data_IF_674576620865
#
_entry.id   IF_674576620865
#
_cell.length_a   1.000
_cell.length_b   1.000
_cell.length_c   1.000
_cell.angle_alpha   90.00
_cell.angle_beta   90.00
_cell.angle_gamma   90.00
#
_symmetry.space_group_name_H-M   'P 1'
#
loop_
_entity.id
_entity.type
_entity.pdbx_description
1 polymer ?
#
# COMPACT_ATOMS: atom_id res chain seq x y z
N UNK A 1 -16.56 -11.80 2.86
CA UNK A 1 -16.98 -10.82 1.71
C UNK A 1 -17.08 -10.93 0.60
N UNK A 2 -18.10 -10.85 0.06
CA UNK A 2 -18.37 -10.37 -1.73
C UNK A 2 -18.58 -8.97 -1.65
N UNK A 3 -17.97 -8.28 -2.49
CA UNK A 3 -18.15 -7.22 -2.96
C UNK A 3 -19.03 -7.57 -4.62
N UNK A 4 -20.21 -8.59 -4.55
CA UNK A 4 -21.04 -8.40 -5.47
C UNK A 4 -22.46 -6.79 -5.16
N UNK A 5 -22.35 -6.19 -6.17
CA UNK A 5 -23.64 -4.79 -6.38
C UNK A 5 -24.50 -5.74 -5.70
N UNK A 6 -24.99 -5.84 -4.45
CA UNK A 6 -26.26 -6.11 -3.98
C UNK A 6 -27.43 -4.65 -3.56
N UNK A 7 -28.50 -4.90 -2.90
CA UNK A 7 -29.06 -3.63 -2.85
C UNK A 7 -28.97 -2.44 -1.84
N UNK A 8 -27.64 -3.25 -0.99
CA UNK A 8 -27.31 -2.07 0.11
C UNK A 8 -25.99 -2.60 -0.35
N UNK A 9 -25.14 -2.36 -1.78
CA UNK A 9 -23.77 -1.65 -2.04
C UNK A 9 -23.79 -1.07 -2.86
N UNK A 10 -23.96 -0.02 -2.96
CA UNK A 10 -23.19 1.27 -3.65
C UNK A 10 -21.79 1.59 -4.28
N UNK A 11 -21.13 1.89 -5.30
CA UNK A 11 -19.93 2.19 -5.57
C UNK A 11 -19.83 3.75 -4.93
N UNK A 12 -19.06 4.34 -4.12
CA UNK A 12 -19.02 5.53 -3.88
C UNK A 12 -18.38 6.11 -4.70
N UNK A 13 -18.83 7.20 -5.21
CA UNK A 13 -17.76 8.15 -6.48
C UNK A 13 -16.94 8.75 -5.82
N UNK A 14 -16.01 7.57 -5.34
CA UNK A 14 -14.61 9.08 -4.88
C UNK A 14 -13.66 8.60 -6.31
N UNK A 15 -13.02 10.18 -6.14
CA UNK A 15 -11.94 10.56 -7.49
C UNK A 15 -11.10 10.98 -6.59
N UNK A 16 -9.90 9.84 -6.08
CA UNK A 16 -8.79 10.08 -5.19
C UNK A 16 -7.73 10.96 -5.77
N UNK A 17 -7.52 11.27 -6.72
CA UNK A 17 -6.71 12.07 -7.49
C UNK A 17 -7.51 13.39 -7.76
N UNK A 18 -8.79 13.65 -7.84
CA UNK A 18 -9.31 15.25 -7.93
C UNK A 18 -9.38 15.71 -6.18
N UNK A 19 -9.47 14.52 -5.23
CA UNK A 19 -9.13 15.12 -4.06
C UNK A 19 -7.98 15.22 -3.61
N UNK A 20 -6.83 14.56 -3.90
CA UNK A 20 -5.43 14.80 -3.73
C UNK A 20 -5.25 16.34 -4.63
N UNK A 21 -5.79 16.68 -5.71
CA UNK A 21 -5.73 17.89 -6.63
C UNK A 21 -6.39 19.29 -5.50
N UNK A 22 -7.67 18.63 -5.13
CA UNK A 22 -8.36 19.83 -3.86
C UNK A 22 -7.11 20.22 -2.91
N UNK A 23 -6.58 19.32 -2.17
CA UNK A 23 -5.59 19.62 -1.06
C UNK A 23 -4.30 20.53 -1.65
N UNK A 24 -3.61 20.84 -2.66
CA UNK A 24 -2.94 21.37 -3.00
C UNK A 24 -1.46 20.45 -4.20
N UNK A 25 -2.02 19.44 -4.08
CA UNK A 25 -1.17 18.57 -4.54
C UNK A 25 -0.75 18.79 -6.54
N UNK A 26 0.54 18.77 -6.68
CA UNK A 26 0.54 18.41 -8.16
C UNK A 26 0.31 16.71 -8.12
N UNK A 27 -0.44 15.94 -9.06
CA UNK A 27 -1.68 14.94 -8.82
C UNK A 27 -0.67 14.34 -10.65
N UNK A 28 0.12 13.13 -11.04
CA UNK A 28 0.53 12.73 -12.04
C UNK A 28 -0.48 11.26 -11.78
N UNK A 29 -1.25 10.92 -13.18
CA UNK A 29 -2.15 9.85 -13.11
C UNK A 29 -1.35 9.50 -14.01
N UNK A 30 -1.08 7.64 -13.69
CA UNK A 30 -0.39 7.03 -14.32
C UNK A 30 -1.44 5.48 -14.63
N UNK A 31 -1.02 4.77 -15.63
CA UNK A 31 -1.92 3.69 -16.22
C UNK A 31 -0.57 2.35 -16.62
N UNK A 32 0.60 2.32 -16.28
CA UNK A 32 1.79 1.93 -16.38
C UNK A 32 2.68 1.92 -15.86
N UNK A 33 3.65 0.71 -15.42
CA UNK A 33 4.51 0.74 -14.93
C UNK A 33 5.86 1.89 -15.85
N UNK A 34 5.70 1.41 -16.85
CA UNK A 34 6.79 3.25 -17.73
C UNK A 34 6.50 4.40 -17.19
N UNK A 35 5.27 4.89 -17.17
CA UNK A 35 4.23 5.78 -16.28
C UNK A 35 5.07 5.91 -14.90
N UNK A 36 4.60 5.21 -14.26
CA UNK A 36 5.31 5.30 -12.91
C UNK A 36 6.53 5.42 -12.67
N UNK A 37 7.60 4.90 -13.82
CA UNK A 37 8.74 5.27 -13.23
C UNK A 37 8.98 6.57 -13.88
N UNK A 38 8.62 6.59 -15.11
CA UNK A 38 8.83 8.22 -15.36
C UNK A 38 8.26 9.26 -14.45
N UNK A 39 7.05 9.03 -14.18
CA UNK A 39 6.76 9.90 -13.04
C UNK A 39 7.58 9.77 -11.39
N UNK A 40 8.09 9.31 -11.26
CA UNK A 40 9.32 9.52 -10.10
C UNK A 40 10.27 10.05 -10.42
N UNK A 41 10.70 9.91 -11.95
CA UNK A 41 11.51 11.11 -12.22
C UNK A 41 11.67 12.25 -12.07
N UNK A 42 10.29 12.93 -12.45
CA UNK A 42 9.46 13.67 -12.88
C UNK A 42 9.29 14.64 -11.38
N UNK A 43 9.08 14.26 -10.70
CA UNK A 43 8.27 14.40 -9.15
C UNK A 43 9.12 15.16 -8.84
N UNK A 44 10.52 14.38 -8.98
CA UNK A 44 11.81 15.00 -8.30
C UNK A 44 12.29 16.41 -8.14
N UNK A 45 11.89 16.69 -9.80
CA UNK A 45 11.86 18.48 -10.01
C UNK A 45 11.14 19.26 -9.76
N UNK A 46 10.04 18.49 -9.24
CA UNK A 46 8.63 19.28 -8.88
C UNK A 46 8.64 20.03 -7.39
N UNK A 47 8.47 21.22 -7.35
CA UNK A 47 8.76 22.05 -5.94
C UNK A 47 7.57 21.89 -5.53
N UNK A 48 6.65 21.32 -5.68
CA UNK A 48 5.45 20.66 -5.11
C UNK A 48 4.75 19.86 -4.43
N UNK A 49 4.25 19.07 -3.29
CA UNK A 49 3.72 17.66 -3.05
C UNK A 49 3.11 16.98 -4.45
N UNK A 50 3.56 16.28 -4.47
CA UNK A 50 3.34 15.50 -5.84
C UNK A 50 2.99 14.34 -5.40
N UNK A 51 1.42 13.83 -5.92
CA UNK A 51 1.06 12.27 -5.78
C UNK A 51 0.69 11.65 -7.19
N UNK A 52 1.58 10.32 -7.59
CA UNK A 52 1.09 9.48 -8.14
C UNK A 52 0.20 8.66 -8.32
N UNK A 53 -0.71 8.59 -9.14
CA UNK A 53 -2.16 7.97 -8.90
C UNK A 53 -2.22 7.07 -9.67
N UNK A 54 -1.49 5.84 -9.49
CA UNK A 54 -2.39 4.76 -10.04
C UNK A 54 -3.47 3.86 -9.92
N UNK A 55 -4.59 3.71 -10.79
CA UNK A 55 -5.51 2.86 -10.53
C UNK A 55 -4.93 1.41 -11.12
N UNK A 56 -5.36 0.50 -10.34
CA UNK A 56 -5.06 -1.04 -10.22
C UNK A 56 -6.20 -2.03 -10.09
N UNK A 57 -6.68 -3.14 -10.61
CA UNK A 57 -7.20 -3.83 -10.34
C UNK A 57 -7.07 -4.71 -9.15
N UNK A 58 -8.13 -4.51 -8.31
CA UNK A 58 -7.86 -5.06 -6.75
C UNK A 58 -7.72 -6.71 -7.04
N UNK A 59 -8.54 -7.33 -8.01
CA UNK A 59 -8.53 -8.99 -7.71
C UNK A 59 -6.83 -9.55 -8.34
N UNK A 60 -6.43 -8.16 -8.92
CA UNK A 60 -5.11 -8.59 -9.69
C UNK A 60 -4.23 -8.55 -8.79
N UNK A 61 -3.73 -9.78 -8.36
CA UNK A 61 -2.65 -10.14 -7.03
C UNK A 61 -1.14 -10.32 -7.90
N UNK A 62 -0.18 -10.23 -6.62
CA UNK A 62 1.11 -10.62 -7.26
C UNK A 62 0.92 -12.39 -6.42
N UNK A 63 1.75 -13.21 -7.49
CA UNK A 63 2.30 -14.15 -6.43
C UNK A 63 2.96 -14.99 -5.01
N UNK A 64 2.79 -13.67 -4.71
CA UNK A 64 3.35 -13.33 -2.91
C UNK A 64 4.23 -12.31 -2.91
N UNK A 65 3.90 -11.55 -1.58
CA UNK A 65 4.91 -10.49 -1.49
C UNK A 65 5.96 -11.14 -0.73
N UNK A 66 7.19 -11.76 -1.58
CA UNK A 66 8.45 -11.72 -0.61
C UNK A 66 8.99 -10.94 0.35
N UNK A 67 8.03 -10.76 1.45
CA UNK A 67 8.13 -9.40 1.80
C UNK A 67 6.66 -9.46 3.20
N UNK A 68 7.57 -9.40 4.51
CA UNK A 68 6.47 -9.52 5.77
C UNK A 68 6.47 -7.97 6.22
N UNK A 69 5.28 -8.09 6.73
CA UNK A 69 4.40 -7.10 7.30
C UNK A 69 4.52 -6.97 8.88
N UNK A 70 5.02 -6.10 9.55
CA UNK A 70 5.28 -5.70 10.69
C UNK A 70 3.70 -5.95 11.34
N UNK A 71 3.04 -6.37 11.46
CA UNK A 71 1.88 -6.72 12.60
C UNK A 71 1.81 -7.51 13.73
N UNK A 72 1.78 -6.97 14.80
CA UNK A 72 2.41 -7.65 15.98
C UNK A 72 1.27 -8.81 15.97
N UNK A 73 1.47 -10.51 16.65
CA UNK A 73 1.31 -11.08 16.95
C UNK A 73 1.25 -11.31 18.31
N UNK A 74 0.07 -12.05 18.79
CA UNK A 74 -0.74 -11.91 19.93
C UNK A 74 0.74 -12.88 20.62
N UNK A 75 1.14 -12.22 21.75
CA UNK A 75 2.37 -12.81 22.89
C UNK A 75 2.08 -14.21 23.56
N UNK A 76 0.71 -14.28 23.90
CA UNK A 76 0.34 -15.71 24.64
C UNK A 76 -0.74 -16.40 23.65
N UNK A 77 -0.98 -17.11 23.36
CA UNK A 77 -2.14 -18.52 23.22
C UNK A 77 -2.01 -19.52 22.97
N UNK A 78 -3.44 -20.42 23.18
CA UNK A 78 -3.73 -21.22 23.60
C UNK A 78 -3.23 -22.51 22.42
N UNK A 79 -3.35 -21.67 20.82
CA UNK A 79 -3.00 -22.07 19.76
C UNK A 79 -1.96 -22.01 19.28
N UNK A 80 -1.61 -23.19 18.74
CA UNK A 80 -0.45 -23.24 18.32
C UNK A 80 0.20 -23.06 17.06
N UNK A 81 -1.13 -22.82 16.39
CA UNK A 81 -0.58 -21.86 15.33
C UNK A 81 -0.38 -20.58 15.35
N UNK A 82 -0.47 -19.92 16.47
CA UNK A 82 -0.68 -18.46 16.79
C UNK A 82 0.98 -17.96 17.56
N UNK A 83 1.26 -19.12 17.74
CA UNK A 83 2.76 -19.24 18.71
C UNK A 83 3.84 -19.62 17.76
N UNK A 84 3.29 -20.35 16.44
CA UNK A 84 4.34 -20.70 15.40
C UNK A 84 4.55 -19.17 14.81
N UNK A 85 3.28 -18.67 14.19
CA UNK A 85 2.97 -17.23 13.82
C UNK A 85 4.03 -15.95 14.70
N UNK A 86 4.15 -16.12 15.81
CA UNK A 86 4.76 -15.04 16.64
C UNK A 86 6.47 -15.55 16.49
N UNK A 87 6.37 -16.36 16.57
CA UNK A 87 7.90 -17.54 16.01
C UNK A 87 8.51 -16.29 15.10
N UNK A 88 8.07 -16.94 13.63
CA UNK A 88 7.88 -16.47 12.46
C UNK A 88 8.32 -14.65 12.47
N UNK A 89 7.22 -14.14 13.20
CA UNK A 89 6.98 -12.72 13.20
C UNK A 89 8.38 -11.65 13.85
N UNK A 90 8.90 -12.70 14.70
CA UNK A 90 10.51 -12.45 15.72
C UNK A 90 11.20 -12.52 14.71
N UNK A 91 11.26 -13.29 13.95
CA UNK A 91 12.41 -13.63 12.85
C UNK A 91 12.38 -12.70 11.88
N UNK A 92 11.73 -12.30 11.55
CA UNK A 92 11.24 -11.52 10.63
C UNK A 92 11.74 -9.85 10.93
N UNK A 93 11.00 -9.81 12.28
CA UNK A 93 11.43 -8.58 12.84
C UNK A 93 12.98 -8.39 12.89
N UNK A 94 13.81 -8.69 13.05
CA UNK A 94 15.02 -9.02 13.73
C UNK A 94 15.89 -8.46 11.69
N UNK A 95 14.82 -8.61 10.78
CA UNK A 95 15.51 -8.27 10.16
C UNK A 95 14.96 -7.09 9.26
N UNK A 96 13.87 -5.90 9.99
CA UNK A 96 13.66 -4.58 9.36
C UNK A 96 14.83 -4.18 9.29
N UNK A 97 14.29 -3.05 8.14
CA UNK A 97 15.49 -1.71 7.86
C UNK A 97 14.90 -0.86 7.58
N UNK A 98 15.67 0.13 8.55
CA UNK A 98 15.14 1.54 8.78
C UNK A 98 15.84 1.93 7.80
N UNK A 99 14.99 3.02 6.76
CA UNK A 99 15.52 3.51 5.48
C UNK A 99 15.67 5.26 6.09
N UNK A 100 14.86 5.36 6.89
CA UNK A 100 15.04 7.11 7.28
C UNK A 100 15.98 7.02 8.52
N UNK A 101 17.64 6.60 8.20
CA UNK A 101 18.90 7.42 8.67
C UNK A 101 19.05 8.99 8.23
N UNK A 102 18.65 9.79 9.43
CA UNK A 102 18.98 11.20 9.18
C UNK A 102 18.67 12.19 8.36
N UNK A 103 17.87 13.41 9.07
CA UNK A 103 18.01 14.46 8.55
C UNK A 103 18.68 15.38 9.28
#
# INVERSE_FOLDING_TARGET
PTDASGYDVETLPVDLAMNARSLGCHVIECSSVDEVVQALQDAKSIDRTTVIHVRNDRYLGVPGYESWWDVPVAEVSELDSVNAAREEWAENRAMERYFLESL
#
